data_IF_458800876817
#
_entry.id   IF_458800876817
#
_cell.length_a   1.000
_cell.length_b   1.000
_cell.length_c   1.000
_cell.angle_alpha   90.00
_cell.angle_beta   90.00
_cell.angle_gamma   90.00
#
_symmetry.space_group_name_H-M   'P 1'
#
loop_
_entity.id
_entity.type
_entity.pdbx_description
1 polymer ?
#
# COMPACT_ATOMS: atom_id res chain seq x y z
N UNK A 1 -24.24 -21.34 3.18
CA UNK A 1 -24.24 -19.61 2.63
C UNK A 1 -23.00 -18.89 3.70
N UNK A 2 -21.98 -18.81 3.13
CA UNK A 2 -20.79 -18.24 4.09
C UNK A 2 -19.90 -16.96 3.61
N UNK A 3 -20.12 -17.06 2.20
CA UNK A 3 -19.70 -15.73 1.36
C UNK A 3 -21.06 -14.23 1.56
N UNK A 4 -20.11 -12.90 2.03
CA UNK A 4 -21.42 -12.09 1.50
C UNK A 4 -21.92 -12.41 -0.32
N UNK A 5 -21.14 -12.77 -1.06
CA UNK A 5 -21.58 -12.71 -2.51
C UNK A 5 -22.53 -13.95 -2.33
N UNK A 6 -23.22 -14.71 -2.10
CA UNK A 6 -23.55 -15.72 -2.14
C UNK A 6 -24.85 -15.78 -2.62
N UNK A 7 -25.44 -14.75 -2.78
CA UNK A 7 -26.98 -14.63 -3.64
C UNK A 7 -26.92 -13.51 -4.82
N UNK A 8 -25.36 -13.10 -5.46
CA UNK A 8 -24.95 -12.75 -7.10
C UNK A 8 -25.34 -13.11 -7.66
N UNK A 9 -26.27 -12.81 -8.65
CA UNK A 9 -26.54 -13.55 -9.81
C UNK A 9 -24.68 -13.66 -10.76
N UNK A 10 -24.28 -14.18 -11.79
CA UNK A 10 -23.07 -14.49 -12.58
C UNK A 10 -22.66 -13.24 -13.11
N UNK A 11 -23.75 -11.73 -13.52
CA UNK A 11 -23.43 -10.90 -13.93
C UNK A 11 -22.56 -9.86 -12.88
N UNK A 12 -23.54 -9.68 -11.66
CA UNK A 12 -22.38 -9.31 -10.45
C UNK A 12 -21.83 -9.68 -9.84
N UNK A 13 -21.38 -10.86 -9.76
CA UNK A 13 -20.47 -11.74 -9.44
C UNK A 13 -19.26 -10.95 -10.23
N UNK A 14 -19.14 -11.13 -11.63
CA UNK A 14 -18.43 -10.87 -12.89
C UNK A 14 -17.72 -8.91 -12.35
N UNK A 15 -19.07 -7.84 -12.38
CA UNK A 15 -18.70 -7.03 -11.68
C UNK A 15 -17.98 -6.50 -10.60
N UNK A 16 -18.27 -7.46 -9.30
CA UNK A 16 -17.52 -7.16 -8.26
C UNK A 16 -16.16 -7.77 -8.45
N UNK A 17 -15.92 -8.48 -8.99
CA UNK A 17 -14.42 -8.82 -9.59
C UNK A 17 -13.45 -8.00 -10.23
N UNK A 18 -14.42 -7.76 -11.06
CA UNK A 18 -14.06 -6.05 -12.18
C UNK A 18 -13.46 -5.26 -11.28
N UNK A 19 -14.50 -4.65 -9.97
CA UNK A 19 -13.76 -3.69 -9.12
C UNK A 19 -12.78 -3.50 -8.48
N UNK A 20 -12.71 -4.98 -7.60
CA UNK A 20 -11.70 -5.78 -6.90
C UNK A 20 -10.39 -5.22 -8.04
N UNK A 21 -9.97 -5.97 -9.20
CA UNK A 21 -8.56 -5.71 -9.67
C UNK A 21 -8.80 -4.49 -9.99
N UNK A 22 -9.90 -3.60 -10.25
CA UNK A 22 -9.60 -1.99 -10.38
C UNK A 22 -8.75 -1.34 -8.84
N UNK A 23 -9.21 -1.61 -8.23
CA UNK A 23 -9.32 -1.18 -6.50
C UNK A 23 -7.26 -1.67 -6.81
N UNK A 24 -7.40 -2.82 -6.73
CA UNK A 24 -5.79 -3.64 -6.56
C UNK A 24 -4.75 -3.20 -7.50
N UNK A 25 -5.45 -2.96 -8.65
CA UNK A 25 -4.07 -2.20 -9.89
C UNK A 25 -3.90 -0.83 -9.47
N UNK A 26 -5.05 0.15 -9.56
CA UNK A 26 -4.64 1.58 -9.01
C UNK A 26 -4.39 2.14 -7.83
N UNK A 27 -5.73 1.43 -6.86
CA UNK A 27 -5.86 2.30 -5.44
C UNK A 27 -4.45 1.47 -4.61
N UNK A 28 -4.13 0.64 -4.58
CA UNK A 28 -3.33 0.06 -3.82
C UNK A 28 -2.06 0.60 -4.02
N UNK A 29 -1.71 0.67 -5.21
CA UNK A 29 -0.06 0.83 -5.17
C UNK A 29 0.14 2.64 -4.71
N UNK A 30 -0.99 3.45 -4.74
CA UNK A 30 -1.24 5.07 -4.09
C UNK A 30 -1.10 4.92 -2.98
N UNK A 31 -1.95 4.02 -2.22
CA UNK A 31 -2.14 3.92 -1.07
C UNK A 31 -0.31 3.08 -0.54
N UNK A 32 0.16 2.52 -1.32
CA UNK A 32 1.12 2.15 -0.75
C UNK A 32 2.52 2.85 -0.94
N UNK A 33 1.93 3.68 -1.91
CA UNK A 33 3.40 5.06 -1.78
C UNK A 33 3.11 6.26 -0.92
N UNK A 34 1.45 6.58 -0.07
CA UNK A 34 1.23 7.59 0.52
C UNK A 34 1.78 7.13 1.65
N UNK A 35 1.42 5.91 2.25
CA UNK A 35 1.84 5.59 3.97
C UNK A 35 3.21 4.78 4.11
N UNK A 36 4.08 4.36 2.94
CA UNK A 36 5.21 4.46 3.40
C UNK A 36 6.54 4.36 2.37
N UNK A 37 5.89 4.80 1.24
CA UNK A 37 7.06 5.61 0.65
C UNK A 37 7.34 7.27 0.39
N UNK A 38 6.06 8.25 0.79
CA UNK A 38 6.47 9.19 0.77
C UNK A 38 7.15 9.48 2.53
N UNK A 39 8.14 10.62 2.32
CA UNK A 39 8.90 10.33 3.63
C UNK A 39 8.17 10.89 4.62
N UNK A 40 8.00 11.86 4.14
CA UNK A 40 6.69 13.19 5.17
C UNK A 40 6.15 12.22 6.16
N UNK A 41 4.57 11.36 5.07
CA UNK A 41 3.70 10.70 5.33
C UNK A 41 4.64 9.03 6.71
N UNK A 42 5.57 9.05 6.09
CA UNK A 42 5.99 7.58 6.82
C UNK A 42 7.02 7.94 8.21
N UNK A 43 7.37 9.22 8.13
CA UNK A 43 8.02 9.78 8.88
C UNK A 43 6.96 9.70 10.26
N UNK A 44 6.26 10.91 10.01
CA UNK A 44 5.02 11.59 11.08
C UNK A 44 3.92 10.70 10.97
N UNK A 45 3.29 9.53 10.29
CA UNK A 45 1.95 8.77 11.10
C UNK A 45 2.30 7.72 10.97
N UNK A 46 2.77 6.98 9.66
CA UNK A 46 2.77 5.43 9.77
C UNK A 46 3.95 4.74 10.93
N UNK A 47 5.56 5.24 10.66
CA UNK A 47 6.48 4.79 11.91
C UNK A 47 5.61 5.80 12.94
N UNK A 48 5.83 6.36 13.25
CA UNK A 48 5.34 7.10 14.31
C UNK A 48 4.16 6.02 14.98
N UNK A 49 2.86 5.59 14.80
CA UNK A 49 1.99 5.17 14.99
C UNK A 49 2.37 3.10 15.16
N UNK A 50 2.94 3.22 14.47
CA UNK A 50 3.66 1.67 14.84
C UNK A 50 4.89 1.67 15.75
N UNK A 51 5.92 2.83 16.00
CA UNK A 51 6.44 2.79 16.80
C UNK A 51 5.99 2.79 18.32
N UNK A 52 4.52 4.06 18.36
CA UNK A 52 3.66 4.14 19.83
C UNK A 52 2.86 2.90 20.09
N UNK A 53 2.76 1.96 19.14
CA UNK A 53 1.47 1.08 19.32
C UNK A 53 2.12 -1.00 19.47
N UNK A 54 3.76 -1.11 19.35
CA UNK A 54 4.47 -2.04 19.37
C UNK A 54 5.45 -2.00 20.34
N UNK A 55 5.17 -3.29 21.18
CA UNK A 55 6.03 -3.40 22.53
C UNK A 55 7.50 -3.03 22.06
N UNK A 56 8.58 -2.86 22.76
CA UNK A 56 9.90 -2.81 22.96
C UNK A 56 10.15 -4.59 22.84
N UNK A 57 11.34 -4.81 21.86
CA UNK A 57 11.86 -4.58 20.99
C UNK A 57 11.40 -4.36 19.62
N UNK A 58 9.88 -4.74 19.37
CA UNK A 58 9.26 -4.63 18.31
C UNK A 58 9.60 -3.12 17.00
N UNK A 59 9.07 -2.37 17.81
CA UNK A 59 9.21 -0.90 17.81
C UNK A 59 10.03 -0.31 16.98
N UNK A 60 11.23 -0.62 17.14
CA UNK A 60 12.77 -0.35 16.83
C UNK A 60 13.13 -0.82 15.09
N UNK A 61 12.63 -2.26 15.07
CA UNK A 61 13.02 -2.53 13.40
C UNK A 61 11.93 -2.88 12.76
N UNK A 62 10.36 -3.52 13.79
CA UNK A 62 9.38 -3.86 12.77
C UNK A 62 8.95 -3.00 11.56
N UNK A 63 8.80 -1.78 11.83
CA UNK A 63 8.56 -0.56 10.77
C UNK A 63 8.91 -0.39 10.03
N UNK A 64 10.54 -0.65 9.50
CA UNK A 64 11.29 -0.74 8.69
C UNK A 64 11.44 -1.86 8.00
N UNK A 65 11.29 -2.94 8.29
CA UNK A 65 10.91 -4.70 7.72
C UNK A 65 9.67 -4.25 6.97
N UNK A 66 8.64 -3.71 7.91
CA UNK A 66 7.41 -3.72 6.90
C UNK A 66 7.03 -2.37 5.49
N UNK A 67 8.11 -1.33 5.73
CA UNK A 67 8.45 -0.41 4.51
C UNK A 67 9.06 -1.31 3.35
N UNK A 68 10.42 -1.79 3.79
CA UNK A 68 10.62 -2.54 2.62
C UNK A 68 10.24 -3.71 2.04
N UNK A 69 9.06 -4.56 2.89
CA UNK A 69 8.21 -5.29 2.25
C UNK A 69 7.22 -4.60 1.41
N UNK A 70 6.36 -3.49 1.82
CA UNK A 70 5.92 -2.41 1.16
C UNK A 70 6.65 -1.78 -0.34
N UNK A 71 7.83 -1.37 -0.23
CA UNK A 71 8.39 -1.19 -1.59
C UNK A 71 8.81 -2.32 -2.62
N UNK A 72 9.08 -3.12 -1.77
CA UNK A 72 9.17 -4.73 -2.94
C UNK A 72 7.79 -4.90 -3.52
N UNK A 73 6.94 -4.61 -2.28
CA UNK A 73 5.00 -5.22 -3.16
C UNK A 73 5.23 -3.90 -4.49
N UNK A 74 5.34 -2.62 -4.22
CA UNK A 74 4.89 -1.11 -5.15
C UNK A 74 6.00 -1.92 -6.24
N UNK A 75 7.13 -2.23 -6.09
CA UNK A 75 7.89 -2.48 -7.42
C UNK A 75 7.24 -3.65 -8.20
N UNK A 76 7.34 -4.72 -7.38
CA UNK A 76 6.21 -5.64 -8.36
C UNK A 76 4.86 -5.10 -9.00
N UNK A 77 4.04 -4.50 -8.51
CA UNK A 77 2.75 -3.90 -8.75
C UNK A 77 3.01 -3.00 -10.15
N UNK A 78 3.99 -2.11 -9.70
CA UNK A 78 4.39 -1.22 -11.15
C UNK A 78 5.06 -1.73 -12.14
N UNK A 79 5.77 -2.73 -12.16
CA UNK A 79 6.49 -3.41 -13.41
C UNK A 79 7.81 -2.68 -13.47
N UNK A 80 8.93 -2.75 -12.60
CA UNK A 80 10.45 -2.22 -12.84
C UNK A 80 10.84 -0.92 -13.61
N UNK A 81 9.49 -0.27 -14.06
CA UNK A 81 9.27 1.87 -14.10
C UNK A 81 10.02 1.94 -13.02
N UNK A 82 11.31 2.74 -13.67
CA UNK A 82 11.98 3.71 -12.61
C UNK A 82 11.52 4.45 -11.23
N UNK A 83 11.10 3.96 -10.23
CA UNK A 83 10.58 4.79 -9.11
C UNK A 83 12.08 5.68 -8.68
N UNK A 84 12.31 6.83 -9.22
CA UNK A 84 12.75 8.01 -9.51
C UNK A 84 11.81 8.14 -8.18
N UNK A 85 11.62 8.41 -7.40
CA UNK A 85 11.35 9.23 -6.16
C UNK A 85 12.12 10.41 -6.06
N UNK A 86 11.65 11.58 -6.73
CA UNK A 86 12.02 12.71 -5.97
C UNK A 86 13.27 13.65 -6.62
N UNK A 87 13.17 14.25 -7.37
CA UNK A 87 14.37 15.24 -8.01
C UNK A 87 13.80 16.13 -8.75
N UNK A 88 12.58 16.16 -9.41
CA UNK A 88 11.49 17.11 -10.47
C UNK A 88 11.03 18.17 -9.92
N UNK A 89 10.18 17.79 -8.29
CA UNK A 89 9.45 18.92 -8.28
C UNK A 89 9.98 20.46 -7.40
N UNK A 90 11.07 20.93 -7.49
CA UNK A 90 11.54 22.10 -7.00
C UNK A 90 12.22 22.95 -8.53
N UNK A 91 12.10 23.37 -9.25
CA UNK A 91 11.99 24.43 -10.17
C UNK A 91 10.73 24.88 -10.41
N UNK A 92 10.51 26.04 -10.37
CA UNK A 92 9.93 26.97 -10.58
C UNK A 92 9.73 27.86 -9.57
#
# INVERSE_FOLDING_TARGET
KYNADYDLSAKEGADTLAFISLLEERLLPALIYALWIDPKNYVEVTRRWHGENMSFPLNFFLPGRMQNRQLERLRLIRGNSSLEAGEEAEKE
#
